data_IF_481461474442
#
_entry.id   IF_481461474442
#
_cell.length_a   1.000
_cell.length_b   1.000
_cell.length_c   1.000
_cell.angle_alpha   90.00
_cell.angle_beta   90.00
_cell.angle_gamma   90.00
#
_symmetry.space_group_name_H-M   'P 1'
#
loop_
_entity.id
_entity.type
_entity.pdbx_description
1 polymer ?
#
# COMPACT_ATOMS: atom_id res chain seq x y z
N UNK A 1 -21.07 4.44 -7.36
CA UNK A 1 -19.52 5.18 -7.94
C UNK A 1 -19.09 4.42 -9.11
N UNK A 2 -17.97 5.45 -9.92
CA UNK A 2 -17.41 4.38 -11.13
C UNK A 2 -16.67 4.25 -10.39
N UNK A 3 -16.14 3.10 -10.53
CA UNK A 3 -14.67 1.59 -9.64
C UNK A 3 -13.55 2.77 -10.29
N UNK A 4 -12.56 3.16 -9.42
CA UNK A 4 -11.54 3.94 -10.03
C UNK A 4 -10.93 5.05 -9.54
N UNK A 5 -11.86 5.98 -9.38
CA UNK A 5 -11.86 7.22 -8.81
C UNK A 5 -10.57 7.61 -7.88
N UNK A 6 -11.06 6.88 -6.89
CA UNK A 6 -9.85 6.80 -5.84
C UNK A 6 -8.41 5.97 -5.99
N UNK A 7 -8.21 5.42 -6.84
CA UNK A 7 -6.94 4.74 -7.34
C UNK A 7 -6.25 5.77 -8.17
N UNK A 8 -7.06 6.99 -8.93
CA UNK A 8 -6.27 7.89 -9.48
C UNK A 8 -6.24 9.05 -8.52
N UNK A 9 -7.15 9.56 -7.39
CA UNK A 9 -6.20 10.31 -6.81
C UNK A 9 -5.36 9.58 -5.73
N UNK A 10 -5.62 8.71 -5.27
CA UNK A 10 -4.09 8.09 -4.99
C UNK A 10 -2.44 7.85 -5.61
N UNK A 11 -2.47 7.98 -6.70
CA UNK A 11 -1.86 7.81 -7.75
C UNK A 11 -1.18 9.55 -8.30
N UNK A 12 -2.41 10.62 -8.45
CA UNK A 12 -1.76 11.85 -8.22
C UNK A 12 -1.44 12.43 -7.20
N UNK A 13 -2.13 11.75 -5.28
CA UNK A 13 -1.24 12.30 -4.66
C UNK A 13 0.13 11.90 -4.54
N UNK A 14 0.59 10.43 -4.89
CA UNK A 14 1.82 10.08 -4.94
C UNK A 14 3.01 10.28 -6.01
N UNK A 15 2.74 11.25 -6.94
CA UNK A 15 3.16 11.91 -7.77
C UNK A 15 3.57 13.18 -7.03
N UNK A 16 2.29 13.89 -6.24
CA UNK A 16 2.23 15.17 -5.66
C UNK A 16 3.15 15.25 -4.78
N UNK A 17 3.17 14.36 -4.32
CA UNK A 17 4.44 13.95 -3.11
C UNK A 17 5.64 13.96 -3.23
N UNK A 18 5.80 13.24 -4.38
CA UNK A 18 7.59 12.79 -4.73
C UNK A 18 7.95 14.28 -5.37
N UNK A 19 7.22 14.96 -5.99
CA UNK A 19 7.83 15.84 -7.15
C UNK A 19 7.62 17.49 -5.90
N UNK A 20 6.80 17.73 -5.13
CA UNK A 20 6.55 18.67 -4.11
C UNK A 20 7.80 19.04 -3.57
N UNK A 21 8.15 20.20 -3.20
CA UNK A 21 8.89 20.77 -2.06
C UNK A 21 8.60 20.17 -0.44
N UNK A 22 9.62 19.71 0.33
CA UNK A 22 8.98 19.18 1.61
C UNK A 22 8.77 20.56 2.40
N UNK A 23 7.50 19.84 3.44
CA UNK A 23 6.69 20.91 3.87
C UNK A 23 5.87 21.86 3.16
N UNK A 24 5.73 21.86 1.87
CA UNK A 24 4.83 22.57 1.13
C UNK A 24 3.31 22.53 1.34
N UNK A 25 2.84 23.11 1.11
CA UNK A 25 1.12 22.73 1.19
C UNK A 25 0.74 22.44 0.53
N UNK A 26 1.48 21.47 -0.94
CA UNK A 26 1.35 20.49 -1.93
C UNK A 26 1.53 19.15 -1.21
N UNK A 27 2.91 18.77 -0.51
CA UNK A 27 3.04 17.98 0.04
C UNK A 27 1.53 17.59 1.10
N UNK A 28 1.41 18.60 2.17
CA UNK A 28 0.25 18.22 2.92
C UNK A 28 -0.82 17.98 2.56
N UNK A 29 -1.42 18.31 0.99
CA UNK A 29 -2.12 17.98 0.23
C UNK A 29 -2.36 16.64 0.07
N UNK A 30 -1.80 16.10 -0.65
CA UNK A 30 -1.21 15.11 -1.12
C UNK A 30 -1.40 13.89 0.16
N UNK A 31 -0.70 13.98 1.38
CA UNK A 31 -1.16 13.41 2.69
C UNK A 31 -2.28 13.10 2.49
N UNK A 32 -3.48 14.68 2.72
CA UNK A 32 -4.74 14.56 3.25
C UNK A 32 -4.99 13.74 2.52
N UNK A 33 -5.05 13.70 0.90
CA UNK A 33 -6.03 12.97 0.04
C UNK A 33 -5.46 11.73 0.30
N UNK A 34 -3.92 11.04 0.59
CA UNK A 34 -3.98 9.67 0.65
C UNK A 34 -4.56 9.00 1.85
N UNK A 35 -4.41 9.79 3.15
CA UNK A 35 -5.09 9.43 4.70
C UNK A 35 -6.85 9.09 4.03
N UNK A 36 -7.12 9.61 3.47
CA UNK A 36 -8.97 9.72 3.11
C UNK A 36 -9.09 8.53 1.93
N UNK A 37 -8.36 8.35 1.13
CA UNK A 37 -8.33 7.47 -0.08
C UNK A 37 -8.10 5.97 -0.12
N UNK A 38 -6.87 5.66 0.76
CA UNK A 38 -6.30 4.25 1.26
C UNK A 38 -7.48 4.02 2.15
N UNK A 39 -7.92 4.01 3.30
CA UNK A 39 -8.65 3.49 3.96
C UNK A 39 -10.10 2.94 3.59
N UNK A 40 -10.94 4.16 2.43
CA UNK A 40 -11.89 3.79 1.37
C UNK A 40 -11.40 2.68 0.83
N UNK A 41 -10.04 2.65 -0.01
CA UNK A 41 -9.82 1.49 -1.06
C UNK A 41 -9.63 0.57 -0.22
N UNK A 42 -9.29 0.49 0.96
CA UNK A 42 -8.58 -0.84 2.30
C UNK A 42 -10.08 -1.36 2.27
N UNK A 43 -10.73 -0.87 2.67
CA UNK A 43 -12.36 -1.99 2.91
C UNK A 43 -12.88 -2.31 1.57
N UNK A 44 -12.38 -2.04 0.39
CA UNK A 44 -12.76 -2.19 -1.09
C UNK A 44 -11.97 -3.53 -1.75
N UNK A 45 -11.06 -3.80 -1.01
CA UNK A 45 -9.82 -4.94 -1.51
C UNK A 45 -10.53 -6.01 -1.75
N UNK A 46 -10.67 -6.99 -2.78
CA UNK A 46 -10.85 -8.19 -2.76
C UNK A 46 -10.37 -8.94 -3.07
N UNK A 47 -9.16 -8.19 -4.02
CA UNK A 47 -7.91 -9.90 -4.57
C UNK A 47 -6.86 -9.46 -4.19
N UNK A 48 -5.39 -10.35 -3.90
CA UNK A 48 -3.98 -10.33 -4.05
C UNK A 48 -3.69 -8.83 -5.32
N UNK A 49 -4.06 -8.63 -5.88
CA UNK A 49 -3.59 -7.56 -6.93
C UNK A 49 -4.17 -6.20 -7.18
N UNK A 50 -5.32 -6.47 -6.39
CA UNK A 50 -5.99 -5.01 -5.73
C UNK A 50 -5.26 -4.63 -4.60
N UNK A 51 -5.19 -5.54 -3.50
CA UNK A 51 -3.97 -5.24 -2.32
C UNK A 51 -2.55 -4.95 -2.58
N UNK A 52 -2.08 -5.40 -3.43
CA UNK A 52 -0.77 -4.93 -4.06
C UNK A 52 -0.24 -3.92 -4.38
N UNK A 53 -1.37 -3.47 -5.45
CA UNK A 53 -2.01 -1.72 -6.31
C UNK A 53 -1.84 -0.99 -4.94
N UNK A 54 -2.74 -1.39 -4.06
CA UNK A 54 -3.12 -0.17 -3.37
C UNK A 54 -1.41 0.01 -1.94
N UNK A 55 -0.95 -1.13 -1.96
CA UNK A 55 0.54 -0.85 -1.33
C UNK A 55 1.22 -0.37 -1.94
N UNK A 56 1.44 -0.29 -3.42
CA UNK A 56 2.39 0.31 -3.89
C UNK A 56 1.97 1.87 -4.10
N UNK A 57 0.50 2.19 -4.16
CA UNK A 57 -0.10 3.51 -3.94
C UNK A 57 0.30 3.70 -2.38
N UNK A 58 0.43 3.43 -1.62
CA UNK A 58 -0.12 3.79 -0.10
C UNK A 58 1.87 4.88 0.20
N UNK A 59 1.22 5.44 1.08
CA UNK A 59 2.45 6.58 1.59
C UNK A 59 3.54 5.55 2.45
N UNK A 60 4.92 5.72 1.77
CA UNK A 60 5.84 5.08 2.80
C UNK A 60 6.18 5.68 4.08
N UNK A 61 5.84 4.60 4.82
CA UNK A 61 6.65 4.68 6.09
C UNK A 61 5.25 5.48 6.90
N UNK A 62 4.20 4.97 6.58
CA UNK A 62 2.88 5.70 7.25
C UNK A 62 2.13 4.25 7.88
N UNK A 63 1.10 4.60 9.01
CA UNK A 63 0.63 3.84 9.60
C UNK A 63 -0.41 2.93 8.78
N UNK A 64 -1.26 3.40 7.84
CA UNK A 64 -1.84 3.22 6.71
C UNK A 64 -1.62 2.05 6.04
N UNK A 65 -0.25 2.23 5.58
CA UNK A 65 0.21 1.43 4.48
C UNK A 65 0.92 0.11 5.84
N UNK A 66 1.01 0.16 6.46
CA UNK A 66 1.00 -1.11 7.27
C UNK A 66 -0.01 -2.11 7.37
N UNK A 67 -0.97 -1.62 7.23
CA UNK A 67 -2.44 -2.09 7.31
C UNK A 67 -2.91 -2.58 6.25
N UNK A 68 -2.92 -1.44 4.72
CA UNK A 68 -2.60 -2.17 3.56
C UNK A 68 -1.79 -3.73 3.28
N UNK A 69 -0.49 -3.71 4.02
CA UNK A 69 0.36 -4.39 3.76
C UNK A 69 0.10 -5.63 4.64
N UNK A 70 -0.79 -5.51 6.09
CA UNK A 70 -1.43 -6.81 6.90
C UNK A 70 -2.51 -7.04 5.40
N UNK A 71 -3.20 -6.39 5.10
CA UNK A 71 -4.74 -7.19 4.24
C UNK A 71 -3.44 -7.96 2.64
N UNK A 72 -2.32 -7.13 2.49
CA UNK A 72 -2.05 -7.65 1.15
C UNK A 72 -1.55 -9.58 1.61
N UNK A 73 -0.89 -9.07 3.13
CA UNK A 73 -0.64 -11.08 2.83
C UNK A 73 -1.70 -12.02 3.35
N UNK A 74 -3.16 -11.40 3.84
CA UNK A 74 -4.39 -12.15 3.60
C UNK A 74 -4.49 -12.90 3.06
N UNK A 75 -4.11 -12.16 1.16
CA UNK A 75 -4.51 -12.51 -0.08
C UNK A 75 -3.24 -13.18 -0.46
N UNK A 76 -1.97 -13.33 -0.05
CA UNK A 76 -1.16 -14.21 -0.37
C UNK A 76 -1.13 -16.27 -0.08
N UNK A 77 -2.39 -16.56 -0.42
CA UNK A 77 -3.24 -17.92 -0.44
C UNK A 77 -1.96 -18.56 -0.69
N UNK A 78 -0.89 -18.50 -1.52
CA UNK A 78 -0.17 -19.42 -2.09
C UNK A 78 1.45 -19.02 -1.62
N UNK A 79 2.55 -20.40 -1.91
CA UNK A 79 3.84 -19.91 -1.73
C UNK A 79 4.62 -18.89 -2.10
N UNK A 80 4.14 -19.15 -4.01
CA UNK A 80 4.27 -18.12 -4.87
C UNK A 80 4.15 -16.78 -4.29
N UNK A 81 2.87 -16.22 -3.83
CA UNK A 81 2.32 -15.15 -3.83
C UNK A 81 3.19 -14.97 -2.53
N UNK A 82 3.39 -15.53 -1.24
CA UNK A 82 4.32 -14.89 -0.26
C UNK A 82 5.60 -15.44 -0.88
N UNK A 83 6.22 -15.95 -1.94
CA UNK A 83 7.62 -15.40 -2.03
C UNK A 83 7.78 -14.00 -2.93
N UNK A 84 6.59 -13.74 -3.38
CA UNK A 84 6.45 -12.72 -4.25
C UNK A 84 6.59 -11.40 -3.15
N UNK A 85 5.46 -11.49 -2.35
CA UNK A 85 5.55 -10.29 -1.13
C UNK A 85 7.19 -10.70 -0.76
N UNK A 86 7.48 -11.38 -0.08
CA UNK A 86 8.94 -11.18 0.33
C UNK A 86 10.15 -10.35 -0.72
N UNK A 87 10.03 -10.90 -1.56
CA UNK A 87 10.78 -10.44 -3.07
C UNK A 87 10.68 -9.03 -3.01
N UNK A 88 9.30 -8.58 -2.74
CA UNK A 88 8.86 -7.30 -3.27
C UNK A 88 9.00 -6.24 -2.12
N UNK A 89 8.84 -6.48 -0.77
CA UNK A 89 9.25 -6.28 0.28
C UNK A 89 10.84 -4.73 0.48
N UNK A 90 10.96 -4.09 0.96
CA UNK A 90 12.21 -3.54 1.39
C UNK A 90 12.89 -4.44 2.87
N UNK A 91 14.07 -4.82 2.36
CA UNK A 91 14.67 -5.79 3.51
C UNK A 91 15.29 -4.88 4.55
N UNK A 92 14.85 -5.85 5.93
CA UNK A 92 15.39 -5.32 7.78
C UNK A 92 14.50 -4.01 7.93
N UNK A 93 12.72 -4.18 7.20
CA UNK A 93 11.97 -4.00 7.73
C UNK A 93 11.08 -4.58 8.48
N UNK A 94 9.61 -4.28 9.28
CA UNK A 94 8.42 -4.52 9.86
C UNK A 94 8.11 -5.49 8.92
N UNK A 95 8.02 -4.75 7.75
CA UNK A 95 6.92 -5.59 6.06
C UNK A 95 7.55 -6.88 5.69
N UNK A 96 9.08 -6.35 5.75
CA UNK A 96 10.18 -7.56 5.39
C UNK A 96 10.01 -9.16 6.39
N UNK A 97 10.07 -8.86 7.70
CA UNK A 97 9.75 -9.57 9.29
C UNK A 97 8.50 -10.34 8.60
N UNK A 98 7.44 -9.66 8.63
CA UNK A 98 6.30 -10.25 8.41
C UNK A 98 5.65 -11.02 6.99
N UNK A 99 6.42 -10.35 6.14
CA UNK A 99 6.69 -11.22 5.08
C UNK A 99 6.83 -12.57 4.80
N UNK A 100 8.14 -12.86 5.47
CA UNK A 100 8.94 -13.96 5.56
C UNK A 100 8.20 -14.81 6.77
N UNK A 101 7.63 -13.75 7.87
CA UNK A 101 6.65 -14.83 8.62
C UNK A 101 5.26 -15.45 7.63
N UNK A 102 5.20 -14.67 7.02
CA UNK A 102 4.31 -15.88 6.16
C UNK A 102 4.66 -16.61 5.52
N UNK A 103 5.72 -16.31 4.11
CA UNK A 103 6.08 -17.40 3.62
C UNK A 103 6.17 -18.69 4.58
N UNK A 104 6.74 -18.64 5.71
CA UNK A 104 6.88 -19.60 6.60
C UNK A 104 5.51 -20.60 6.89
N UNK A 105 4.36 -20.25 6.98
CA UNK A 105 3.07 -20.65 6.57
C UNK A 105 2.81 -21.88 5.65
N UNK A 106 3.83 -21.72 4.84
CA UNK A 106 4.02 -22.68 3.89
C UNK A 106 5.22 -23.90 3.67
#
# INVERSE_FOLDING_TARGET
MPSGAPRKLLRWAKNLFFTSPPDSVWERVAVIVWNYYVLEELSSISSFEEAHELYTLSRPKSPERLEVFKKLLQYADSKEKAQFVVNFVPKNTDESRMANEKLAEF
#
